data_IF_203343153117
#
_entry.id   IF_203343153117
#
_cell.length_a   1.000
_cell.length_b   1.000
_cell.length_c   1.000
_cell.angle_alpha   90.00
_cell.angle_beta   90.00
_cell.angle_gamma   90.00
#
_symmetry.space_group_name_H-M   'P 1'
#
loop_
_entity.id
_entity.type
_entity.pdbx_description
1 polymer ?
#
# COMPACT_ATOMS: atom_id res chain seq x y z
N UNK A 1 13.24 8.61 12.11
CA UNK A 1 11.96 9.09 11.82
C UNK A 1 11.66 7.78 11.55
N UNK A 2 10.87 7.11 12.32
CA UNK A 2 9.78 6.32 11.93
C UNK A 2 8.94 5.98 13.45
N UNK A 3 7.63 6.84 13.46
CA UNK A 3 7.12 7.28 14.79
C UNK A 3 6.02 6.36 14.17
N UNK A 4 5.11 5.62 15.19
CA UNK A 4 3.74 5.00 14.52
C UNK A 4 2.84 5.92 13.77
N UNK A 5 2.41 7.10 14.09
CA UNK A 5 1.73 8.31 14.04
C UNK A 5 1.82 8.22 12.62
N UNK A 6 3.34 8.55 12.07
CA UNK A 6 4.49 9.09 10.66
C UNK A 6 4.00 7.88 9.68
N UNK A 7 4.47 6.25 10.52
CA UNK A 7 4.37 5.41 9.49
C UNK A 7 2.69 4.91 8.88
N UNK A 8 1.37 5.48 10.08
CA UNK A 8 0.24 5.29 9.45
C UNK A 8 -0.32 6.62 8.83
N UNK A 9 0.93 7.56 8.46
CA UNK A 9 0.29 8.26 7.65
C UNK A 9 0.99 8.06 6.48
N UNK A 10 1.31 7.84 6.36
CA UNK A 10 2.50 6.89 4.97
C UNK A 10 1.90 6.19 4.40
N UNK A 11 1.43 5.20 5.54
CA UNK A 11 -0.03 4.02 4.89
C UNK A 11 -0.71 4.55 3.89
N UNK A 12 -1.27 5.50 4.95
CA UNK A 12 -2.98 6.44 4.13
C UNK A 12 -2.69 7.27 3.09
N UNK A 13 -1.80 7.78 2.72
CA UNK A 13 -1.28 8.72 1.73
C UNK A 13 -0.92 7.35 0.41
N UNK A 14 -0.09 6.85 0.74
CA UNK A 14 0.71 6.22 -0.37
C UNK A 14 -0.67 5.11 -1.04
N UNK A 15 -1.22 4.66 -0.05
CA UNK A 15 -2.78 3.77 -0.49
C UNK A 15 -3.68 4.71 -1.27
N UNK A 16 -3.93 5.91 -0.92
CA UNK A 16 -4.91 6.88 -1.11
C UNK A 16 -4.18 7.35 -2.62
N UNK A 17 -3.20 7.68 -3.05
CA UNK A 17 -2.78 8.03 -4.35
C UNK A 17 -2.31 6.63 -5.14
N UNK A 18 -1.72 5.59 -5.02
CA UNK A 18 -2.03 4.22 -5.63
C UNK A 18 -3.77 4.20 -5.99
N UNK A 19 -4.07 4.27 -5.22
CA UNK A 19 -6.04 3.61 -5.73
C UNK A 19 -6.56 5.14 -6.52
N UNK A 20 -6.25 6.32 -6.34
CA UNK A 20 -5.91 7.43 -7.76
C UNK A 20 -5.88 6.65 -8.95
N UNK A 21 -4.24 6.62 -8.85
CA UNK A 21 -3.47 6.42 -9.73
C UNK A 21 -4.12 5.01 -10.57
N UNK A 22 -4.44 4.28 -9.97
CA UNK A 22 -4.92 2.81 -10.36
C UNK A 22 -6.29 3.39 -11.19
N UNK A 23 -7.49 4.05 -10.67
CA UNK A 23 -8.74 4.70 -11.48
C UNK A 23 -8.44 5.60 -12.88
N UNK A 24 -7.15 5.95 -12.89
CA UNK A 24 -6.30 7.24 -13.28
C UNK A 24 -5.89 6.37 -14.66
N UNK A 25 -5.15 5.44 -14.55
CA UNK A 25 -4.75 4.58 -15.32
C UNK A 25 -5.78 3.92 -16.02
N UNK A 26 -6.58 3.72 -15.50
CA UNK A 26 -7.81 3.00 -15.92
C UNK A 26 -8.84 3.83 -16.81
N UNK A 27 -8.66 4.92 -16.45
CA UNK A 27 -9.56 5.74 -17.08
C UNK A 27 -9.05 6.56 -18.91
N UNK A 28 -7.61 6.33 -18.62
CA UNK A 28 -6.88 7.18 -19.78
C UNK A 28 -6.12 6.63 -20.47
N UNK A 29 -5.85 5.24 -19.63
CA UNK A 29 -4.66 4.17 -20.36
C UNK A 29 -5.14 2.85 -20.94
N UNK A 30 -5.12 2.54 -21.87
CA UNK A 30 -5.48 1.70 -22.70
C UNK A 30 -7.16 0.67 -22.27
N UNK A 31 -7.37 -0.24 -22.56
CA UNK A 31 -9.12 -0.40 -22.26
C UNK A 31 -8.63 -1.85 -21.12
N UNK A 32 -8.35 -1.87 -20.43
CA UNK A 32 -7.56 -3.07 -19.30
C UNK A 32 -9.25 -3.57 -19.20
N UNK A 33 -8.84 -4.78 -18.60
CA UNK A 33 -10.04 -5.70 -18.40
C UNK A 33 -10.71 -5.25 -17.15
N UNK A 34 -11.75 -4.36 -16.55
CA UNK A 34 -12.71 -4.36 -15.52
C UNK A 34 -12.31 -4.97 -14.17
N UNK A 35 -12.32 -6.63 -14.31
CA UNK A 35 -11.98 -7.57 -13.26
C UNK A 35 -10.69 -7.14 -12.80
N UNK A 36 -9.71 -7.11 -13.93
CA UNK A 36 -8.29 -6.67 -13.59
C UNK A 36 -8.03 -5.56 -12.46
N UNK A 37 -8.64 -4.49 -12.96
CA UNK A 37 -8.75 -3.09 -12.25
C UNK A 37 -9.11 -3.49 -10.84
N UNK A 38 -10.35 -4.44 -10.81
CA UNK A 38 -11.29 -4.09 -9.58
C UNK A 38 -10.05 -5.17 -8.76
N UNK A 39 -9.53 -5.98 -9.03
CA UNK A 39 -8.26 -6.63 -8.26
C UNK A 39 -7.27 -6.29 -7.80
N UNK A 40 -7.14 -5.46 -8.53
CA UNK A 40 -5.91 -4.17 -8.32
C UNK A 40 -6.12 -3.20 -6.69
N UNK A 41 -7.39 -2.80 -7.32
CA UNK A 41 -8.00 -1.99 -6.38
C UNK A 41 -8.69 -2.62 -5.02
N UNK A 42 -8.67 -3.89 -4.87
CA UNK A 42 -9.00 -4.90 -3.69
C UNK A 42 -7.52 -5.04 -3.04
N UNK A 43 -6.28 -5.42 -3.96
CA UNK A 43 -5.33 -5.49 -3.17
C UNK A 43 -4.64 -4.57 -2.80
N UNK A 44 -4.80 -3.05 -2.77
CA UNK A 44 -4.73 -1.84 -2.45
C UNK A 44 -5.38 -1.76 -1.36
N UNK A 45 -6.64 -1.95 -1.08
CA UNK A 45 -7.63 -1.64 0.23
C UNK A 45 -6.64 -3.27 0.99
N UNK A 46 -6.32 -3.87 0.64
CA UNK A 46 -6.25 -5.39 1.54
C UNK A 46 -4.72 -4.92 2.09
N UNK A 47 -3.99 -4.36 1.47
CA UNK A 47 -2.16 -4.02 1.55
C UNK A 47 -2.63 -2.91 3.18
N UNK A 48 -3.26 -1.82 2.56
CA UNK A 48 -3.92 -0.87 3.63
C UNK A 48 -4.39 -0.97 4.93
N UNK A 49 -5.53 -2.16 4.93
CA UNK A 49 -5.99 -2.67 5.81
C UNK A 49 -4.88 -3.50 6.94
N UNK A 50 -3.98 -4.22 6.51
CA UNK A 50 -2.99 -4.84 6.90
C UNK A 50 -2.30 -3.90 7.54
N UNK A 51 -1.39 -3.48 7.01
CA UNK A 51 -0.11 -2.28 7.60
C UNK A 51 -0.78 -1.17 8.84
N UNK A 52 -2.17 -1.02 8.24
CA UNK A 52 -2.84 0.02 9.61
C UNK A 52 -3.20 -0.86 10.27
N UNK A 53 -3.39 -2.36 10.82
CA UNK A 53 -3.50 -2.83 12.14
C UNK A 53 -2.27 -3.67 12.13
N UNK A 54 -1.37 -3.58 11.37
CA UNK A 54 0.13 -3.48 12.02
C UNK A 54 0.50 -3.05 12.76
N UNK A 55 0.43 -1.82 12.24
CA UNK A 55 0.73 -0.28 13.05
C UNK A 55 -0.09 -0.20 14.51
N UNK A 56 -1.04 -0.42 14.42
CA UNK A 56 -2.11 -0.11 15.31
C UNK A 56 -1.92 -0.99 16.76
N UNK A 57 -1.01 -2.53 16.24
CA UNK A 57 -0.89 -3.83 17.43
C UNK A 57 0.68 -4.22 16.85
N UNK A 58 1.39 -3.78 17.01
CA UNK A 58 3.38 -4.06 17.23
C UNK A 58 2.93 -5.18 18.02
N UNK A 59 4.42 -6.48 17.36
CA UNK A 59 4.80 -7.63 18.62
C UNK A 59 4.94 -7.62 19.40
N UNK A 60 4.59 -8.17 20.87
CA UNK A 60 5.05 -8.19 21.80
C UNK A 60 6.52 -9.17 21.83
N UNK A 61 7.31 -8.27 22.83
CA UNK A 61 8.53 -8.95 22.71
C UNK A 61 9.68 -8.34 21.43
N UNK A 62 9.35 -7.39 20.74
CA UNK A 62 10.47 -6.79 19.74
C UNK A 62 10.67 -5.30 19.95
N UNK A 63 11.61 -4.59 20.29
CA UNK A 63 11.72 -3.08 20.01
C UNK A 63 11.22 -2.73 19.25
N UNK A 64 10.53 -1.38 19.43
CA UNK A 64 9.14 -0.67 18.90
C UNK A 64 10.08 -0.24 17.47
N UNK A 65 11.13 0.17 17.86
CA UNK A 65 11.67 1.15 17.22
C UNK A 65 12.06 0.25 15.77
N UNK A 66 12.65 -1.12 15.74
CA UNK A 66 12.95 -1.97 14.69
C UNK A 66 11.61 -2.73 14.17
N UNK A 67 10.74 -2.80 14.75
CA UNK A 67 9.64 -3.29 14.72
C UNK A 67 8.81 -2.29 13.72
N UNK A 68 8.77 -1.11 13.81
CA UNK A 68 8.39 -0.08 12.16
C UNK A 68 9.00 0.05 11.56
N UNK A 69 10.33 -0.28 11.70
CA UNK A 69 11.19 -0.05 10.64
C UNK A 69 11.07 -1.61 9.95
N UNK A 70 11.02 -2.69 10.07
CA UNK A 70 10.64 -3.51 9.42
C UNK A 70 9.44 -3.62 8.82
N UNK A 71 8.41 -3.13 9.55
CA UNK A 71 6.80 -2.86 9.33
C UNK A 71 7.37 -1.86 7.89
N UNK A 72 8.08 -0.50 7.73
CA UNK A 72 8.08 0.10 6.41
C UNK A 72 8.54 -0.56 5.49
N UNK A 73 9.45 -1.48 5.80
CA UNK A 73 10.49 -1.89 4.33
C UNK A 73 9.31 -2.90 4.10
N UNK A 74 8.54 -4.07 4.65
CA UNK A 74 7.77 -4.62 4.33
C UNK A 74 6.56 -3.99 3.73
N UNK A 75 6.21 -2.43 3.72
CA UNK A 75 5.26 -2.02 3.43
C UNK A 75 5.92 -1.27 1.82
N UNK A 76 6.90 -0.65 1.89
CA UNK A 76 7.64 -0.63 0.46
C UNK A 76 7.73 -1.43 -0.81
N UNK A 77 7.85 -2.33 -0.06
CA UNK A 77 7.77 -3.56 -0.91
C UNK A 77 6.52 -3.98 -1.38
N UNK A 78 5.57 -3.74 -0.99
CA UNK A 78 4.17 -4.03 -1.23
C UNK A 78 3.40 -3.18 -1.54
N UNK A 79 4.19 -1.98 -2.36
CA UNK A 79 3.47 -0.47 -2.79
C UNK A 79 4.63 -0.87 -4.08
N UNK A 80 6.04 -1.12 -3.96
CA UNK A 80 6.27 -1.33 -5.49
C UNK A 80 6.01 -2.47 -6.44
N UNK A 81 5.27 -3.77 -5.74
CA UNK A 81 4.51 -4.52 -6.69
C UNK A 81 2.93 -3.85 -6.79
N UNK A 82 2.71 -2.96 -5.95
CA UNK A 82 1.61 -2.22 -6.92
C UNK A 82 1.65 -1.16 -7.97
N UNK A 83 2.67 -0.32 -7.88
CA UNK A 83 3.38 0.28 -8.96
C UNK A 83 3.29 -0.28 -10.15
N UNK A 84 4.22 -1.61 -10.13
CA UNK A 84 4.85 -2.20 -11.46
C UNK A 84 3.65 -2.56 -12.06
N UNK A 85 2.46 -3.46 -11.29
CA UNK A 85 1.57 -3.84 -11.69
C UNK A 85 0.26 -2.84 -12.20
N UNK A 86 0.59 -1.78 -11.32
CA UNK A 86 -0.41 -0.18 -12.69
C UNK A 86 0.60 0.18 -13.52
N UNK A 87 1.53 -0.11 -13.65
CA UNK A 87 2.47 0.49 -14.94
C UNK A 87 2.42 -0.28 -16.16
N UNK A 88 1.66 -1.63 -15.49
CA UNK A 88 1.69 -2.50 -16.92
C UNK A 88 0.05 -1.98 -17.04
N UNK A 89 -0.86 -1.68 -16.52
CA UNK A 89 -2.10 -0.90 -16.71
C UNK A 89 -2.19 -0.27 -18.53
N UNK A 90 -0.61 0.90 -18.29
CA UNK A 90 -0.59 2.08 -19.32
C UNK A 90 -0.03 1.17 -20.90
#
# INVERSE_FOLDING_TARGET
>A
MANKRDLKRTINYTCSDLFAECIAASLYSGKPAKDDVDALLKSILMVHNQFIRRVSHPEPGMEQKKYYQNLAKEFDKSVAEIVDQIANIY
#
